data_IF_053320121890
#
_entry.id   IF_053320121890
#
_cell.length_a   1.000
_cell.length_b   1.000
_cell.length_c   1.000
_cell.angle_alpha   90.00
_cell.angle_beta   90.00
_cell.angle_gamma   90.00
#
_symmetry.space_group_name_H-M   'P 1'
#
loop_
_entity.id
_entity.type
_entity.pdbx_description
1 polymer ?
#
# COMPACT_ATOMS: atom_id res chain seq x y z
N UNK A 1 21.97 31.55 1.09
CA UNK A 1 20.82 30.25 0.53
C UNK A 1 21.64 28.95 1.00
N UNK A 2 21.08 28.35 2.12
CA UNK A 2 21.77 26.74 1.78
C UNK A 2 21.38 26.14 0.81
N UNK A 3 22.97 24.90 0.53
CA UNK A 3 22.45 23.81 -0.08
C UNK A 3 21.43 22.83 -0.09
N UNK A 4 20.98 22.64 1.28
CA UNK A 4 20.51 21.93 2.02
C UNK A 4 18.77 22.17 1.46
N UNK A 5 18.82 23.42 1.37
CA UNK A 5 17.10 23.67 0.91
C UNK A 5 17.01 23.39 -0.65
N UNK A 6 18.15 23.68 -1.18
CA UNK A 6 17.65 23.20 -2.81
C UNK A 6 17.84 21.63 -3.28
N UNK A 7 17.97 20.57 -2.01
CA UNK A 7 17.73 19.50 -2.57
C UNK A 7 15.97 18.90 -2.31
N UNK A 8 15.67 19.71 -1.10
CA UNK A 8 14.30 19.41 -0.76
C UNK A 8 12.97 19.93 -2.05
N UNK A 9 13.82 20.22 -3.42
CA UNK A 9 13.02 20.74 -4.23
C UNK A 9 13.03 19.80 -5.26
N UNK A 10 14.12 18.85 -5.28
CA UNK A 10 14.26 17.76 -6.85
C UNK A 10 12.86 16.89 -6.44
N UNK A 11 12.02 16.73 -7.64
CA UNK A 11 11.13 15.62 -7.77
C UNK A 11 12.14 14.57 -7.21
N UNK A 12 11.23 13.20 -6.53
CA UNK A 12 11.43 11.86 -6.41
C UNK A 12 11.60 11.37 -7.62
N UNK A 13 12.40 10.33 -8.27
CA UNK A 13 12.83 10.06 -9.76
C UNK A 13 11.82 9.07 -9.68
N UNK A 14 11.66 8.76 -10.65
CA UNK A 14 10.41 7.65 -11.71
C UNK A 14 11.19 6.52 -11.08
N UNK A 15 12.48 5.65 -10.88
CA UNK A 15 12.37 5.00 -10.59
C UNK A 15 12.41 4.43 -9.08
N UNK A 16 12.43 5.34 -8.30
CA UNK A 16 11.86 5.30 -7.25
C UNK A 16 10.54 5.03 -6.42
N UNK A 17 9.84 6.11 -7.68
CA UNK A 17 8.43 5.77 -7.48
C UNK A 17 7.85 4.92 -8.06
N UNK A 18 8.68 4.10 -9.23
CA UNK A 18 7.81 2.73 -9.54
C UNK A 18 8.07 1.58 -8.76
N UNK A 19 9.16 1.74 -7.79
CA UNK A 19 9.56 0.74 -7.13
C UNK A 19 8.47 0.90 -5.68
N UNK A 20 8.22 2.04 -5.63
CA UNK A 20 7.11 2.36 -4.55
C UNK A 20 5.72 1.70 -4.95
N UNK A 21 5.69 2.10 -6.70
CA UNK A 21 4.56 1.64 -6.96
C UNK A 21 4.18 -0.14 -6.83
N UNK A 22 5.34 -0.73 -7.00
CA UNK A 22 5.19 -1.84 -7.17
C UNK A 22 5.42 -2.36 -5.60
N UNK A 23 5.73 -2.12 -4.67
CA UNK A 23 5.70 -2.38 -3.26
C UNK A 23 4.27 -1.97 -2.81
N UNK A 24 3.33 -1.11 -3.55
CA UNK A 24 2.08 -0.90 -3.45
C UNK A 24 1.68 -1.68 -3.50
N UNK A 25 1.61 -2.34 -4.73
CA UNK A 25 0.61 -3.33 -5.35
C UNK A 25 1.39 -5.01 -4.68
N UNK A 26 2.39 -5.05 -3.94
CA UNK A 26 2.63 -6.12 -3.07
C UNK A 26 1.87 -6.14 -1.77
N UNK A 27 1.36 -5.23 -1.99
CA UNK A 27 0.19 -4.76 -0.59
C UNK A 27 0.70 -4.38 0.64
N UNK A 28 2.36 -3.33 0.53
CA UNK A 28 3.27 -2.95 1.40
C UNK A 28 2.22 -1.27 1.89
N UNK A 29 2.06 -1.26 3.57
CA UNK A 29 2.00 0.16 3.81
C UNK A 29 2.81 1.27 3.16
N UNK A 30 2.64 2.59 3.54
CA UNK A 30 3.68 3.27 3.05
C UNK A 30 4.68 3.54 3.66
N UNK A 31 4.42 3.25 5.19
CA UNK A 31 5.49 3.17 6.09
C UNK A 31 6.82 1.78 5.37
N UNK A 32 6.03 0.69 5.44
CA UNK A 32 7.04 -0.58 5.25
C UNK A 32 7.68 -0.21 3.48
N UNK A 33 6.53 0.24 3.35
CA UNK A 33 7.25 0.26 1.13
C UNK A 33 8.71 1.45 1.48
N UNK A 34 8.51 2.58 2.14
CA UNK A 34 9.52 3.35 2.48
C UNK A 34 11.16 2.91 3.22
N UNK A 35 10.44 2.21 4.74
CA UNK A 35 11.97 1.25 4.86
C UNK A 35 12.27 -0.12 3.60
N UNK A 36 11.44 -0.56 3.46
CA UNK A 36 12.12 -1.22 2.41
C UNK A 36 12.80 -0.79 0.93
N UNK A 37 12.48 0.40 0.60
CA UNK A 37 13.38 1.25 -0.32
C UNK A 37 14.69 1.59 0.53
N UNK A 38 14.38 2.35 1.55
CA UNK A 38 15.59 2.94 2.10
C UNK A 38 16.65 1.25 2.64
N UNK A 39 16.10 -0.11 2.83
CA UNK A 39 17.02 -1.11 2.95
C UNK A 39 17.78 -1.70 1.67
N UNK A 40 16.83 -1.59 0.57
CA UNK A 40 17.66 -1.92 -0.66
C UNK A 40 18.37 -1.41 -1.04
N UNK A 41 18.39 0.16 -0.88
CA UNK A 41 19.43 1.22 -1.24
C UNK A 41 20.99 1.55 -0.23
N UNK A 42 20.92 0.27 1.12
CA UNK A 42 21.93 0.72 2.20
C UNK A 42 21.78 1.87 2.47
N UNK A 43 20.54 2.52 2.43
CA UNK A 43 21.03 4.22 2.99
C UNK A 43 19.67 4.42 4.09
N UNK A 44 20.39 4.47 5.22
CA UNK A 44 19.28 4.49 6.51
C UNK A 44 18.64 6.45 6.79
N UNK A 45 19.76 7.19 6.01
CA UNK A 45 19.23 8.42 5.83
C UNK A 45 20.05 9.25 4.80
N UNK A 46 19.85 9.04 3.53
CA UNK A 46 19.81 10.04 2.18
C UNK A 46 19.26 10.97 2.22
N UNK A 47 19.63 12.35 2.25
CA UNK A 47 19.10 13.48 2.15
C UNK A 47 18.75 13.72 0.68
N UNK A 48 19.08 13.07 -0.40
CA UNK A 48 18.33 13.01 -1.72
C UNK A 48 17.19 12.77 -2.04
N UNK A 49 16.33 13.83 -2.08
CA UNK A 49 14.84 13.48 -2.35
C UNK A 49 14.26 12.64 -3.63
N UNK A 50 15.40 12.69 -4.29
CA UNK A 50 15.27 11.96 -5.90
C UNK A 50 15.43 10.52 -5.48
N UNK A 51 16.59 10.12 -4.50
CA UNK A 51 16.66 8.85 -4.17
C UNK A 51 15.60 8.44 -3.30
N UNK A 52 15.75 8.96 -2.12
CA UNK A 52 14.96 8.22 -1.03
C UNK A 52 13.82 9.56 -0.73
N UNK A 53 12.69 9.31 -1.02
CA UNK A 53 11.18 9.99 -0.71
C UNK A 53 11.02 9.92 1.11
N UNK A 54 10.54 11.28 0.92
CA UNK A 54 9.96 11.35 2.18
C UNK A 54 8.27 10.92 2.58
N UNK A 55 7.88 10.24 3.64
CA UNK A 55 6.74 9.62 4.24
C UNK A 55 5.80 10.33 3.55
N UNK A 56 5.43 11.46 4.10
CA UNK A 56 4.58 12.32 3.06
C UNK A 56 4.21 12.09 1.79
N UNK A 57 5.88 12.07 0.89
CA UNK A 57 5.03 11.66 -0.44
C UNK A 57 4.89 10.35 -0.72
N UNK A 58 5.14 9.38 0.11
CA UNK A 58 4.98 8.07 0.41
C UNK A 58 3.26 7.63 -0.24
N UNK A 59 3.26 8.55 1.40
CA UNK A 59 1.17 8.52 1.33
C UNK A 59 0.42 9.19 0.26
N UNK A 60 0.92 10.45 -0.12
CA UNK A 60 0.35 10.89 -1.35
C UNK A 60 0.33 10.00 -2.53
N UNK A 61 1.38 9.40 -2.73
CA UNK A 61 1.63 8.41 -4.03
C UNK A 61 0.66 7.33 -3.77
N UNK A 62 0.72 6.47 -2.27
CA UNK A 62 -0.18 5.65 -2.37
C UNK A 62 -1.82 5.70 -2.43
N UNK A 63 -2.22 6.68 -1.64
CA UNK A 63 -3.66 7.12 -1.83
C UNK A 63 -3.82 7.70 -2.68
N UNK A 64 -3.16 8.84 -3.96
CA UNK A 64 -3.37 8.68 -5.17
C UNK A 64 -3.47 7.64 -6.30
N UNK A 65 -2.62 6.50 -5.61
CA UNK A 65 -2.74 5.35 -7.21
C UNK A 65 -3.78 4.64 -6.54
N UNK A 66 -4.52 4.13 -4.75
CA UNK A 66 -5.54 3.31 -4.34
C UNK A 66 -6.26 4.26 -4.81
N UNK A 67 -6.49 5.64 -4.94
CA UNK A 67 -8.04 6.05 -5.46
C UNK A 67 -8.30 5.64 -6.97
N UNK A 68 -7.48 5.84 -7.55
CA UNK A 68 -7.55 5.32 -9.07
C UNK A 68 -8.29 3.57 -9.29
N UNK A 69 -7.71 2.58 -7.98
CA UNK A 69 -8.60 1.46 -7.99
C UNK A 69 -9.17 0.67 -7.84
N UNK A 70 -9.38 1.80 -6.38
CA UNK A 70 -9.95 1.53 -5.41
C UNK A 70 -11.55 2.76 -5.35
N UNK A 71 -11.41 4.00 -5.85
CA UNK A 71 -12.25 5.44 -5.36
C UNK A 71 -12.17 5.67 -4.80
N UNK A 72 -12.91 6.04 -4.03
CA UNK A 72 -12.70 7.02 -2.64
C UNK A 72 -12.37 6.12 -1.30
N UNK A 73 -11.11 6.90 -0.91
CA UNK A 73 -10.59 6.36 0.48
C UNK A 73 -11.79 6.09 1.61
N UNK A 74 -12.26 5.71 1.33
CA UNK A 74 -13.92 5.55 2.65
C UNK A 74 -15.29 5.27 2.33
N UNK A 75 -15.68 5.03 2.90
CA UNK A 75 -17.31 5.00 2.26
C UNK A 75 -17.92 3.38 1.98
N UNK A 76 -19.12 3.53 1.30
CA UNK A 76 -20.15 2.84 0.62
C UNK A 76 -18.87 1.84 -0.61
N UNK A 77 -18.20 2.58 -1.35
CA UNK A 77 -17.75 2.32 -2.66
C UNK A 77 -16.71 1.52 -1.92
N UNK A 78 -15.29 1.58 -1.04
CA UNK A 78 -14.37 0.72 -1.01
C UNK A 78 -15.42 -0.40 -0.01
N UNK A 79 -16.08 -0.40 0.50
CA UNK A 79 -17.03 -1.39 1.24
C UNK A 79 -17.39 -2.66 0.53
N UNK A 80 -17.57 -1.65 -1.01
CA UNK A 80 -18.33 -3.03 -2.01
C UNK A 80 -17.49 -3.20 -2.84
N UNK A 81 -15.68 -2.82 -3.26
CA UNK A 81 -14.87 -2.96 -3.84
C UNK A 81 -14.22 -4.03 -2.69
N UNK A 82 -14.12 -3.66 -1.42
CA UNK A 82 -13.78 -5.16 -0.98
C UNK A 82 -14.45 -6.55 -0.76
N UNK A 83 -15.78 -5.81 -0.71
CA UNK A 83 -16.45 -7.60 -0.92
C UNK A 83 -16.60 -7.95 -2.11
N UNK A 84 -16.45 -7.41 -2.93
CA UNK A 84 -16.13 -7.50 -4.57
C UNK A 84 -14.80 -9.00 -4.42
N UNK A 85 -14.02 -8.15 -3.60
CA UNK A 85 -12.51 -8.93 -3.78
C UNK A 85 -12.41 -10.27 -2.96
N UNK A 86 -13.24 -10.16 -1.69
CA UNK A 86 -13.44 -11.35 -1.18
C UNK A 86 -14.31 -12.19 -1.84
N UNK A 87 -15.26 -11.61 -2.64
CA UNK A 87 -15.64 -13.22 -3.23
C UNK A 87 -15.27 -13.98 -4.37
N UNK A 88 -13.94 -12.79 -4.91
CA UNK A 88 -13.30 -13.33 -6.11
C UNK A 88 -12.26 -14.10 -5.53
N UNK A 89 -11.77 -13.92 -3.91
CA UNK A 89 -10.90 -14.79 -3.48
C UNK A 89 -11.55 -15.89 -3.03
N UNK A 90 -12.59 -15.98 -2.79
CA UNK A 90 -13.50 -17.20 -1.98
C UNK A 90 -13.83 -18.21 -3.70
N UNK A 91 -14.21 -17.32 -4.26
CA UNK A 91 -14.74 -18.46 -5.77
C UNK A 91 -13.20 -18.99 -6.01
N UNK A 92 -12.01 -18.54 -6.22
CA UNK A 92 -10.41 -18.94 -6.94
C UNK A 92 -10.09 -19.68 -5.73
N UNK A 93 -10.63 -19.98 -5.07
CA UNK A 93 -9.90 -20.88 -3.68
C UNK A 93 -11.37 -22.31 -3.52
N UNK A 94 -12.50 -22.00 -4.28
CA UNK A 94 -13.58 -22.79 -4.21
C UNK A 94 -14.59 -22.85 -2.85
N UNK A 95 -13.76 -22.11 -1.37
CA UNK A 95 -14.05 -22.50 -0.80
C UNK A 95 -14.31 -20.86 0.02
N UNK A 96 -14.81 -21.11 1.04
CA UNK A 96 -15.52 -19.66 1.93
C UNK A 96 -14.84 -19.17 2.94
N UNK A 97 -13.00 -19.22 2.38
CA UNK A 97 -11.82 -18.77 3.42
C UNK A 97 -12.06 -17.41 4.10
N UNK A 98 -12.60 -16.45 3.38
CA UNK A 98 -12.57 -14.98 3.71
C UNK A 98 -13.96 -14.58 3.87
N UNK A 99 -14.10 -13.72 4.68
CA UNK A 99 -15.50 -12.98 5.64
C UNK A 99 -15.23 -11.41 6.17
N UNK A 100 -16.08 -10.57 5.84
CA UNK A 100 -16.14 -9.33 6.40
C UNK A 100 -17.31 -9.05 6.51
N UNK A 101 -17.44 -8.36 7.54
CA UNK A 101 -18.90 -7.75 8.67
C UNK A 101 -18.52 -6.32 8.96
N UNK A 102 -19.49 -5.55 9.10
CA UNK A 102 -19.21 -4.23 9.92
C UNK A 102 -19.78 -4.84 11.33
N UNK A 103 -18.97 -4.39 12.03
CA UNK A 103 -19.31 -4.87 13.68
C UNK A 103 -20.28 -3.34 13.98
N UNK A 104 -21.05 -3.85 15.18
CA UNK A 104 -21.68 -2.55 15.85
C UNK A 104 -20.63 -0.91 16.34
N UNK A 105 -19.91 -1.11 16.24
CA UNK A 105 -19.34 0.37 16.57
C UNK A 105 -18.85 0.92 14.96
N UNK A 106 -19.01 0.13 13.63
CA UNK A 106 -18.75 0.93 12.22
C UNK A 106 -17.22 0.67 11.76
N UNK A 107 -16.83 -0.30 12.94
CA UNK A 107 -15.19 -1.04 12.26
C UNK A 107 -15.76 -1.95 11.78
N UNK A 108 -14.51 -2.95 11.22
CA UNK A 108 -14.73 -3.87 9.96
C UNK A 108 -14.02 -4.95 10.24
N UNK A 109 -14.91 -5.74 10.86
CA UNK A 109 -14.34 -7.39 11.44
C UNK A 109 -13.95 -8.06 10.13
N UNK A 110 -12.75 -8.83 9.92
CA UNK A 110 -12.41 -9.46 8.76
C UNK A 110 -12.02 -11.01 9.39
N UNK A 111 -12.77 -12.33 9.00
CA UNK A 111 -12.33 -12.93 9.50
C UNK A 111 -11.75 -13.72 8.29
N UNK A 112 -10.42 -14.60 8.26
CA UNK A 112 -9.59 -15.35 7.54
C UNK A 112 -9.66 -16.85 8.24
N UNK A 113 -9.81 -17.91 7.36
CA UNK A 113 -9.26 -19.36 7.56
C UNK A 113 -7.94 -19.30 6.85
N UNK A 114 -7.13 -20.22 7.80
CA UNK A 114 -5.93 -20.30 7.10
C UNK A 114 -6.10 -21.01 5.91
N UNK A 115 -6.16 -21.02 4.75
CA UNK A 115 -6.25 -22.18 3.67
C UNK A 115 -4.94 -23.26 3.79
N UNK A 116 -5.43 -24.25 3.92
CA UNK A 116 -4.48 -25.54 4.24
C UNK A 116 -3.33 -25.20 3.52
N UNK A 117 -2.23 -24.80 4.26
CA UNK A 117 -0.74 -25.14 3.30
C UNK A 117 -0.83 -26.17 2.43
N UNK A 118 -0.58 -26.16 1.01
CA UNK A 118 -0.62 -27.44 0.68
C UNK A 118 1.28 -27.74 0.66
N UNK A 119 1.37 -28.48 2.10
CA UNK A 119 2.66 -29.53 2.07
C UNK A 119 3.15 -29.95 0.97
N UNK A 120 4.21 -29.40 0.61
CA UNK A 120 5.45 -29.68 -0.50
C UNK A 120 6.31 -30.50 0.65
#
# INVERSE_FOLDING_TARGET
>A
MSSADALRRRDVSEEAVQKLLDFFKAGYSPTAALDTLKYDLQEQYSADRSICPDLQFCFRLFYKEFKKHYGEPGGDDMMATLKENLLRYNSGQNKNCVKAETVPDGQIAIAMHPTDEKSA
#
